data_IF_400444077799
#
_entry.id   IF_400444077799
#
_cell.length_a   1.000
_cell.length_b   1.000
_cell.length_c   1.000
_cell.angle_alpha   90.00
_cell.angle_beta   90.00
_cell.angle_gamma   90.00
#
_symmetry.space_group_name_H-M   'P 1'
#
loop_
_entity.id
_entity.type
_entity.pdbx_description
1 polymer ?
#
# COMPACT_ATOMS: atom_id res chain seq x y z
N UNK A 1 -8.97 -1.80 -19.95
CA UNK A 1 -10.26 -2.19 -19.95
C UNK A 1 -10.18 -3.73 -20.38
N UNK A 2 -9.33 -4.13 -21.61
CA UNK A 2 -9.17 -5.36 -22.35
C UNK A 2 -8.73 -6.47 -21.90
N UNK A 3 -7.31 -6.34 -21.00
CA UNK A 3 -7.01 -7.38 -20.32
C UNK A 3 -7.18 -7.63 -18.90
N UNK A 4 -7.55 -6.17 -18.22
CA UNK A 4 -7.95 -6.88 -16.66
C UNK A 4 -9.09 -7.25 -16.49
N UNK A 5 -10.29 -6.71 -17.27
CA UNK A 5 -11.20 -7.41 -17.23
C UNK A 5 -11.75 -8.99 -17.08
N UNK A 6 -10.68 -9.79 -18.53
CA UNK A 6 -10.64 -10.98 -17.79
C UNK A 6 -10.05 -11.72 -16.50
N UNK A 7 -8.69 -10.89 -16.40
CA UNK A 7 -8.31 -11.56 -14.96
C UNK A 7 -8.84 -11.22 -14.06
N UNK A 8 -9.84 -10.50 -13.45
CA UNK A 8 -10.38 -9.95 -12.32
C UNK A 8 -11.73 -10.89 -12.57
N UNK A 9 -12.56 -11.18 -13.97
CA UNK A 9 -13.48 -12.32 -14.28
C UNK A 9 -13.06 -13.29 -13.82
N UNK A 10 -11.71 -14.33 -14.24
CA UNK A 10 -11.24 -15.48 -13.44
C UNK A 10 -11.43 -15.43 -12.30
N UNK A 11 -10.44 -14.86 -11.25
CA UNK A 11 -10.42 -14.20 -10.29
C UNK A 11 -11.84 -14.57 -8.95
N UNK A 12 -12.87 -14.54 -10.01
CA UNK A 12 -14.40 -14.93 -9.14
C UNK A 12 -14.77 -16.31 -8.53
N UNK A 13 -13.81 -17.22 -8.91
CA UNK A 13 -14.00 -19.05 -8.41
C UNK A 13 -13.27 -18.88 -7.13
N UNK A 14 -14.00 -19.58 -6.39
CA UNK A 14 -13.19 -19.73 -4.54
C UNK A 14 -12.24 -20.25 -4.96
N UNK A 15 -11.23 -19.41 -4.23
CA UNK A 15 -9.70 -20.14 -4.07
C UNK A 15 -10.03 -21.20 -2.88
N UNK A 16 -10.55 -22.57 -3.90
CA UNK A 16 -10.88 -24.01 -3.14
C UNK A 16 -9.54 -24.84 -3.36
N UNK A 17 -8.87 -24.78 -2.56
CA UNK A 17 -8.15 -26.08 -1.76
C UNK A 17 -6.51 -25.96 -2.58
N UNK A 18 -6.52 -25.04 -4.36
CA UNK A 18 -4.84 -25.26 -4.73
C UNK A 18 -4.17 -24.05 -4.14
N UNK A 19 -3.22 -24.28 -3.14
CA UNK A 19 -1.87 -23.19 -3.00
C UNK A 19 -1.51 -22.86 -4.26
N UNK A 20 -1.00 -24.04 -5.26
CA UNK A 20 -0.29 -23.19 -6.76
C UNK A 20 -1.51 -22.64 -7.16
N UNK A 21 -2.81 -22.57 -7.70
CA UNK A 21 -3.62 -21.97 -8.05
C UNK A 21 -3.76 -20.37 -7.37
N UNK A 22 -3.89 -20.19 -6.16
CA UNK A 22 -3.96 -19.02 -5.64
C UNK A 22 -3.03 -17.92 -6.14
N UNK A 23 -1.46 -18.74 -5.91
CA UNK A 23 -0.78 -18.13 -6.10
C UNK A 23 -0.15 -17.71 -7.67
N UNK A 24 -0.98 -18.65 -8.63
CA UNK A 24 -1.00 -18.14 -9.84
C UNK A 24 -1.48 -17.05 -9.82
N UNK A 25 -2.69 -16.96 -9.74
CA UNK A 25 -3.67 -15.62 -9.37
C UNK A 25 -3.12 -14.60 -9.22
N UNK A 26 -2.31 -14.56 -7.85
CA UNK A 26 -1.86 -13.43 -7.57
C UNK A 26 -0.69 -12.53 -8.05
N UNK A 27 -0.55 -13.81 -8.81
CA UNK A 27 1.12 -13.23 -9.56
C UNK A 27 0.40 -12.71 -11.29
N UNK A 28 -0.53 -13.27 -11.33
CA UNK A 28 -1.37 -13.04 -12.84
C UNK A 28 -2.38 -10.93 -12.56
N UNK A 29 -2.14 -11.15 -11.07
CA UNK A 29 -2.77 -10.13 -10.93
C UNK A 29 -1.99 -9.04 -10.54
N UNK A 30 -0.93 -8.87 -9.65
CA UNK A 30 0.16 -8.34 -9.70
C UNK A 30 0.31 -6.68 -10.38
N UNK A 31 0.52 -7.39 -11.80
CA UNK A 31 1.02 -6.63 -12.63
C UNK A 31 -0.09 -5.27 -12.98
N UNK A 32 -1.14 -5.73 -12.92
CA UNK A 32 -2.39 -4.81 -13.55
C UNK A 32 -2.89 -4.03 -12.79
N UNK A 33 -2.56 -4.65 -11.53
CA UNK A 33 -2.68 -4.30 -10.00
C UNK A 33 -2.36 -2.86 -9.48
N UNK A 34 -0.44 -3.05 -9.92
CA UNK A 34 0.31 -2.29 -9.81
C UNK A 34 0.32 -0.92 -10.80
N UNK A 35 0.03 -1.47 -12.14
CA UNK A 35 -0.22 -0.52 -13.25
C UNK A 35 -1.17 0.72 -12.81
N UNK A 36 -2.39 -0.43 -12.76
CA UNK A 36 -4.01 0.71 -11.47
C UNK A 36 -3.59 1.73 -10.61
N UNK A 37 -3.15 1.58 -9.47
CA UNK A 37 -2.10 1.89 -8.66
C UNK A 37 -1.54 2.68 -8.46
N UNK A 38 -0.70 2.56 -9.62
CA UNK A 38 0.38 3.81 -10.12
C UNK A 38 0.11 4.85 -11.23
N UNK A 39 -1.20 4.47 -11.91
CA UNK A 39 -2.09 5.54 -12.76
C UNK A 39 -3.17 6.49 -11.64
N UNK A 40 -3.31 6.05 -10.50
CA UNK A 40 -4.39 6.45 -9.41
C UNK A 40 -3.54 7.37 -9.24
N UNK A 41 -2.50 6.45 -8.06
CA UNK A 41 -1.50 7.42 -7.66
C UNK A 41 -1.20 8.91 -8.21
N UNK A 42 -0.35 8.52 -9.41
CA UNK A 42 0.16 9.69 -10.05
C UNK A 42 -1.42 10.83 -10.34
N UNK A 43 -2.30 10.52 -10.71
CA UNK A 43 -3.34 10.94 -11.02
C UNK A 43 -3.69 11.92 -9.61
N UNK A 44 -4.49 11.54 -8.91
CA UNK A 44 -4.95 11.22 -7.97
C UNK A 44 -3.91 12.18 -6.49
N UNK A 45 -2.60 11.61 -6.10
CA UNK A 45 -1.78 12.21 -5.65
C UNK A 45 -0.78 13.25 -6.06
N UNK A 46 -0.52 12.98 -6.72
CA UNK A 46 0.50 13.50 -7.73
C UNK A 46 -0.57 15.04 -8.19
N UNK A 47 -0.58 15.12 -9.03
CA UNK A 47 -1.31 15.96 -10.42
C UNK A 47 -2.37 16.95 -9.40
N UNK A 48 -3.77 15.86 -8.78
CA UNK A 48 -4.44 16.91 -8.04
C UNK A 48 -4.09 17.57 -6.73
N UNK A 49 -3.15 17.06 -6.14
CA UNK A 49 -2.65 17.80 -5.01
C UNK A 49 -1.65 18.32 -5.41
N UNK A 50 -0.44 18.95 -6.45
CA UNK A 50 -0.31 19.68 -6.71
C UNK A 50 -1.08 20.85 -7.62
N UNK A 51 -1.71 20.90 -8.16
CA UNK A 51 -3.21 21.67 -8.53
C UNK A 51 -3.83 22.19 -7.46
N UNK A 52 -4.34 21.12 -6.67
CA UNK A 52 -4.85 22.12 -5.59
C UNK A 52 -4.13 23.18 -4.63
N UNK A 53 -2.35 22.67 -4.75
CA UNK A 53 -1.58 23.66 -3.71
C UNK A 53 -1.18 24.81 -4.27
N UNK A 54 -1.25 24.54 -5.72
CA UNK A 54 -0.81 26.15 -6.75
C UNK A 54 -2.43 26.78 -6.26
N UNK A 55 -3.50 26.39 -6.44
CA UNK A 55 -4.96 26.60 -7.20
C UNK A 55 -5.10 27.67 -5.15
N UNK A 56 -4.70 26.68 -4.45
CA UNK A 56 -4.81 27.79 -2.72
C UNK A 56 -3.52 28.39 -2.51
N UNK A 57 -2.79 28.52 -3.49
CA UNK A 57 -1.49 29.17 -2.78
C UNK A 57 -0.70 28.97 -1.68
N UNK A 58 -0.97 27.62 -1.68
CA UNK A 58 -0.18 27.09 -0.20
C UNK A 58 1.41 27.67 -0.34
N UNK A 59 1.86 28.11 0.78
CA UNK A 59 3.47 28.25 0.88
C UNK A 59 4.49 27.04 0.42
N UNK A 60 4.27 25.93 0.08
CA UNK A 60 4.60 24.89 -0.44
C UNK A 60 3.76 24.53 -1.90
N UNK A 61 4.20 24.57 -2.49
CA UNK A 61 3.28 24.28 -3.67
C UNK A 61 3.65 22.95 -4.39
N UNK A 62 4.96 22.47 -4.04
CA UNK A 62 5.31 21.44 -4.06
C UNK A 62 5.19 20.10 -3.58
N UNK A 63 3.88 19.77 -3.57
CA UNK A 63 3.60 18.93 -2.45
C UNK A 63 4.28 17.03 -3.01
N UNK A 64 3.89 16.98 -4.13
CA UNK A 64 4.77 15.66 -4.45
C UNK A 64 6.08 15.63 -5.86
N UNK A 65 7.36 15.84 -5.01
CA UNK A 65 8.22 15.78 -5.75
C UNK A 65 8.31 14.64 -6.65
N UNK A 66 9.42 14.18 -7.10
CA UNK A 66 9.90 13.06 -7.94
C UNK A 66 9.58 11.36 -7.78
N UNK A 67 8.70 11.24 -6.89
CA UNK A 67 8.55 10.35 -6.23
C UNK A 67 9.28 8.88 -7.12
N UNK A 68 9.23 8.89 -8.33
CA UNK A 68 9.74 7.64 -8.97
C UNK A 68 11.40 7.34 -9.01
N UNK A 69 12.23 8.58 -8.84
CA UNK A 69 13.18 9.16 -8.48
C UNK A 69 13.61 8.69 -7.02
N UNK A 70 13.16 8.26 -6.31
CA UNK A 70 13.26 8.19 -4.74
C UNK A 70 14.65 7.42 -4.37
N UNK A 71 15.62 7.62 -3.48
CA UNK A 71 16.64 6.98 -3.47
C UNK A 71 16.16 6.12 -1.87
N UNK A 72 15.62 6.38 -1.49
CA UNK A 72 15.10 5.69 -0.37
C UNK A 72 13.00 5.57 -0.50
N UNK A 73 12.46 4.66 0.31
CA UNK A 73 11.33 4.22 -0.09
C UNK A 73 10.55 4.99 0.94
N UNK A 74 11.28 6.22 1.70
CA UNK A 74 10.49 6.83 2.70
C UNK A 74 10.30 8.21 2.30
N UNK A 75 10.20 8.34 0.92
CA UNK A 75 9.91 10.57 0.40
C UNK A 75 8.89 10.68 0.18
N UNK A 76 8.22 10.14 -0.29
CA UNK A 76 6.61 11.29 -0.41
C UNK A 76 5.52 11.13 0.44
N UNK A 77 5.06 10.47 0.85
CA UNK A 77 4.28 10.08 2.08
C UNK A 77 4.99 10.14 3.42
N UNK A 78 6.12 9.75 3.55
CA UNK A 78 7.13 9.56 4.70
C UNK A 78 7.02 11.40 5.03
N UNK A 79 7.30 12.05 4.45
CA UNK A 79 7.48 13.15 5.24
C UNK A 79 6.62 13.57 5.45
N UNK A 80 5.22 14.17 4.94
CA UNK A 80 3.89 13.96 6.01
C UNK A 80 4.00 13.04 7.58
N UNK A 81 4.33 11.91 7.26
CA UNK A 81 3.83 10.80 8.13
C UNK A 81 4.74 11.26 9.29
N UNK A 82 6.28 11.41 8.71
CA UNK A 82 7.39 12.17 9.88
C UNK A 82 7.28 13.49 10.33
N UNK A 83 6.27 14.71 9.46
CA UNK A 83 6.42 15.64 10.28
C UNK A 83 5.58 15.71 11.15
N UNK A 84 3.99 14.95 10.77
CA UNK A 84 2.91 15.38 11.84
C UNK A 84 2.66 14.24 12.20
N UNK A 85 3.23 13.09 12.54
CA UNK A 85 2.98 12.09 13.58
C UNK A 85 4.51 11.74 14.10
N UNK A 86 5.34 11.46 13.44
CA UNK A 86 6.25 11.07 14.38
C UNK A 86 7.08 12.05 15.23
N UNK A 87 7.48 13.12 14.74
CA UNK A 87 7.75 14.40 15.54
C UNK A 87 7.38 14.54 16.29
N UNK A 88 5.96 14.74 16.41
CA UNK A 88 5.16 14.92 17.49
C UNK A 88 5.16 14.08 18.56
N UNK A 89 5.11 12.35 18.22
CA UNK A 89 5.62 11.85 18.92
C UNK A 89 6.36 11.70 20.06
N UNK A 90 7.47 11.90 19.43
CA UNK A 90 9.10 11.86 20.00
C UNK A 90 8.96 13.09 20.84
N UNK A 91 8.41 14.70 20.29
CA UNK A 91 8.68 15.72 21.13
C UNK A 91 7.43 14.89 22.93
N UNK A 92 6.39 13.98 22.69
CA UNK A 92 5.73 13.72 24.14
C UNK A 92 6.89 12.81 24.52
N UNK A 93 7.77 12.87 24.24
CA UNK A 93 8.63 11.54 25.16
C UNK A 93 8.29 9.82 24.70
N UNK A 94 7.77 9.57 23.67
CA UNK A 94 7.46 8.48 23.29
C UNK A 94 8.82 7.75 21.83
N UNK A 95 9.62 6.96 22.55
CA UNK A 95 10.88 6.40 21.96
C UNK A 95 10.71 6.05 21.02
N UNK A 96 11.40 6.51 19.77
CA UNK A 96 11.27 6.28 18.52
C UNK A 96 10.93 4.89 17.92
N UNK A 97 10.71 3.78 18.41
CA UNK A 97 10.40 2.89 17.82
C UNK A 97 8.77 2.84 17.90
N UNK A 98 8.47 3.14 19.34
CA UNK A 98 7.23 3.50 19.16
C UNK A 98 6.47 4.27 18.41
N UNK A 99 7.48 6.02 18.19
CA UNK A 99 6.58 6.91 17.24
C UNK A 99 6.39 6.16 15.94
N UNK A 100 7.53 5.54 15.05
CA UNK A 100 7.27 4.11 13.51
C UNK A 100 5.88 3.03 14.21
N UNK A 101 5.85 2.79 15.02
CA UNK A 101 4.76 2.22 15.08
C UNK A 101 3.15 2.35 14.75
N UNK A 102 3.29 3.92 16.00
CA UNK A 102 2.12 5.19 15.56
C UNK A 102 1.99 5.06 14.07
N UNK A 103 3.09 5.62 13.33
CA UNK A 103 3.08 6.00 12.09
C UNK A 103 2.43 5.17 11.27
N UNK A 104 2.75 3.84 11.55
CA UNK A 104 2.43 2.49 10.48
C UNK A 104 1.03 2.06 10.99
N UNK A 105 0.36 2.13 12.32
CA UNK A 105 -0.97 2.31 12.45
C UNK A 105 -2.04 3.22 11.89
N UNK A 106 -1.37 4.59 12.08
CA UNK A 106 -2.31 5.19 11.51
C UNK A 106 -2.72 5.20 9.91
N UNK A 107 -1.25 4.76 9.42
CA UNK A 107 -1.21 4.56 7.45
C UNK A 107 -2.10 3.49 7.72
N UNK A 108 -2.19 2.37 8.51
CA UNK A 108 -3.40 1.27 8.00
C UNK A 108 -4.50 1.51 8.33
N UNK A 109 -4.65 2.53 9.29
CA UNK A 109 -6.12 2.81 9.64
C UNK A 109 -6.63 4.01 7.87
N UNK A 110 -5.71 4.48 7.63
CA UNK A 110 -6.31 5.67 6.68
C UNK A 110 -6.38 4.63 5.27
N UNK A 111 -5.00 3.44 5.24
CA UNK A 111 -5.43 2.75 3.37
C UNK A 111 -6.88 1.83 3.87
N UNK A 112 -7.15 1.28 5.04
CA UNK A 112 -8.39 0.71 5.13
C UNK A 112 -9.70 1.32 5.37
N UNK A 113 -9.44 2.73 5.71
CA UNK A 113 -10.76 3.80 5.08
C UNK A 113 -11.12 4.02 3.80
N UNK A 114 -9.35 3.91 3.11
CA UNK A 114 -10.33 4.48 1.32
C UNK A 114 -10.21 3.25 0.44
N UNK A 115 -10.45 2.16 1.52
CA UNK A 115 -10.78 0.87 0.45
C UNK A 115 -12.35 0.44 0.97
N UNK A 116 -12.42 0.30 2.31
CA UNK A 116 -13.73 0.02 2.99
C UNK A 116 -15.07 1.27 2.96
N UNK A 117 -14.46 2.26 3.19
CA UNK A 117 -15.35 3.26 2.52
C UNK A 117 -16.66 2.98 1.51
N UNK A 118 -15.43 3.05 0.09
CA UNK A 118 -16.46 3.02 -1.36
C UNK A 118 -16.26 1.65 -1.52
N UNK A 119 -16.17 0.39 -0.99
CA UNK A 119 -16.83 -0.84 -0.69
C UNK A 119 -17.77 -1.16 -0.07
N UNK A 120 -18.13 -0.34 1.01
CA UNK A 120 -18.76 -0.45 2.13
C UNK A 120 -18.67 -1.60 2.98
N UNK A 121 -17.59 -2.27 3.02
CA UNK A 121 -16.86 -3.11 3.50
C UNK A 121 -15.77 -3.21 4.44
N UNK A 122 -15.85 -3.43 6.13
CA UNK A 122 -14.88 -3.02 6.99
C UNK A 122 -14.71 -4.59 7.17
N UNK A 123 -13.17 -5.33 6.54
CA UNK A 123 -12.60 -6.24 6.70
C UNK A 123 -10.92 -6.71 7.49
N UNK A 124 -10.98 -5.35 7.73
CA UNK A 124 -9.51 -4.75 8.18
C UNK A 124 -7.96 -5.49 7.29
N UNK A 125 -8.08 -6.59 5.70
CA UNK A 125 -7.21 -6.48 5.31
C UNK A 125 -6.21 -5.84 4.77
N UNK A 126 -6.86 -4.21 4.13
CA UNK A 126 -5.56 -3.81 3.81
C UNK A 126 -4.65 -3.02 4.95
N UNK A 127 -5.45 -3.14 6.05
CA UNK A 127 -5.13 -2.41 7.74
C UNK A 127 -3.75 -3.69 7.94
N UNK A 128 -4.26 -5.15 7.91
CA UNK A 128 -3.41 -6.27 8.37
C UNK A 128 -2.33 -6.29 7.20
N UNK A 129 -2.46 -5.89 6.13
CA UNK A 129 -1.69 -5.62 4.66
C UNK A 129 -0.49 -4.63 5.28
N UNK A 130 -1.07 -3.72 6.33
CA UNK A 130 0.18 -2.65 5.97
C UNK A 130 0.82 -2.98 7.74
N UNK A 131 0.78 -3.30 8.45
CA UNK A 131 0.94 -3.95 9.77
C UNK A 131 1.63 -5.00 9.47
N UNK A 132 1.62 -5.90 8.95
CA UNK A 132 2.92 -6.91 8.42
C UNK A 132 4.15 -6.23 7.91
N UNK A 133 3.88 -4.66 7.11
CA UNK A 133 4.75 -4.22 6.53
C UNK A 133 6.37 -3.52 7.37
N UNK A 134 5.72 -3.68 9.55
CA UNK A 134 6.63 -3.54 10.03
C UNK A 134 7.56 -4.93 10.63
N UNK A 135 7.00 -6.03 10.93
CA UNK A 135 8.35 -7.05 11.12
C UNK A 135 8.60 -7.48 9.78
N UNK A 136 8.59 -7.00 8.25
CA UNK A 136 9.35 -7.06 7.07
C UNK A 136 10.05 -6.41 7.18
N UNK A 137 9.97 -4.16 7.41
CA UNK A 137 10.85 -3.77 7.67
C UNK A 137 12.01 -4.07 8.61
N UNK A 138 12.21 -4.56 9.60
CA UNK A 138 12.62 -5.18 10.81
C UNK A 138 13.93 -6.06 10.12
N UNK A 139 12.92 -7.07 9.25
CA UNK A 139 14.06 -8.26 8.35
C UNK A 139 14.69 -7.52 7.66
N UNK A 140 14.14 -6.87 7.12
CA UNK A 140 14.83 -5.91 5.69
C UNK A 140 15.80 -5.29 6.22
N UNK A 141 15.71 -3.98 7.63
CA UNK A 141 16.73 -3.59 7.69
C UNK A 141 18.19 -4.55 8.85
N UNK A 142 17.82 -5.66 9.30
CA UNK A 142 18.50 -6.85 9.83
C UNK A 142 19.54 -7.46 8.55
N UNK A 143 18.95 -7.82 7.59
CA UNK A 143 19.59 -8.25 6.22
C UNK A 143 20.25 -6.76 5.85
N UNK A 144 20.00 -6.01 5.36
CA UNK A 144 21.44 -4.63 4.96
C UNK A 144 22.42 -4.72 6.00
N UNK A 145 22.26 -4.79 7.12
CA UNK A 145 23.07 -4.57 8.41
C UNK A 145 23.93 -5.58 7.86
N UNK A 146 23.66 -7.17 7.57
CA UNK A 146 24.13 -8.75 7.06
C UNK A 146 24.84 -8.13 5.85
N UNK A 147 24.54 -7.61 5.07
CA UNK A 147 24.91 -8.33 3.84
C UNK A 147 25.55 -6.93 3.21
N UNK A 148 25.58 -5.64 3.86
CA UNK A 148 26.17 -3.90 3.56
C UNK A 148 25.54 -3.72 2.06
N UNK A 149 24.72 -4.55 1.87
CA UNK A 149 23.66 -3.85 0.45
C UNK A 149 22.92 -3.68 0.75
N UNK A 150 22.01 -2.46 0.13
CA UNK A 150 20.77 -1.46 0.38
C UNK A 150 19.89 -1.95 -0.70
N UNK A 151 20.25 -2.70 -2.18
CA UNK A 151 19.35 -2.91 -3.34
C UNK A 151 18.86 -4.34 -2.26
N UNK A 152 19.25 -4.87 -1.78
CA UNK A 152 18.55 -6.15 -1.17
C UNK A 152 17.70 -5.71 -0.01
N UNK A 153 17.46 -5.00 0.75
CA UNK A 153 16.05 -4.60 1.09
C UNK A 153 15.19 -4.09 0.21
N UNK A 154 15.51 -2.92 -0.68
CA UNK A 154 14.93 -2.67 -1.35
C UNK A 154 14.16 -3.42 -2.70
N UNK A 155 14.69 -4.65 -3.13
CA UNK A 155 14.51 -5.44 -3.65
C UNK A 155 12.92 -6.27 -2.99
N UNK A 156 13.38 -6.76 -1.83
CA UNK A 156 12.90 -7.47 -0.53
C UNK A 156 11.43 -6.62 -0.73
N UNK A 157 11.48 -5.17 -0.37
CA UNK A 157 10.47 -4.54 -0.25
C UNK A 157 8.98 -4.30 -1.09
N UNK A 158 9.93 -4.24 -2.70
CA UNK A 158 9.28 -4.41 -4.04
C UNK A 158 8.56 -5.50 -4.50
N UNK A 159 9.19 -6.58 -3.96
CA UNK A 159 8.77 -8.02 -4.36
C UNK A 159 7.53 -7.78 -3.18
N UNK A 160 7.79 -7.67 -1.95
CA UNK A 160 6.37 -7.99 -0.94
C UNK A 160 5.29 -7.38 -1.03
N UNK A 161 5.71 -5.99 -1.76
CA UNK A 161 4.45 -4.93 -2.05
C UNK A 161 4.24 -4.86 -3.14
N UNK A 162 4.91 -5.17 -4.68
CA UNK A 162 4.02 -5.61 -5.45
C UNK A 162 3.20 -6.82 -6.37
N UNK A 163 4.38 -8.07 -5.07
CA UNK A 163 3.60 -9.74 -5.21
C UNK A 163 2.18 -9.92 -4.46
N UNK A 164 2.79 -9.49 -2.97
CA UNK A 164 2.02 -10.24 -2.39
C UNK A 164 1.08 -9.09 -1.52
N UNK A 165 1.04 -7.91 -0.90
CA UNK A 165 0.90 -6.89 0.04
C UNK A 165 -0.65 -6.15 -0.97
N UNK A 166 -0.34 -5.46 -1.99
CA UNK A 166 -1.36 -4.81 -2.82
C UNK A 166 -2.07 -5.86 -3.97
N UNK A 167 -1.86 -6.77 -4.53
CA UNK A 167 -2.82 -8.01 -5.29
C UNK A 167 -3.91 -8.61 -3.84
N UNK A 168 -2.79 -9.35 -2.82
CA UNK A 168 -3.69 -10.23 -2.16
C UNK A 168 -4.55 -9.46 -1.55
N UNK A 169 -4.04 -7.99 -1.14
CA UNK A 169 -5.43 -7.13 -0.25
C UNK A 169 -6.45 -7.17 -1.59
N UNK A 170 -6.44 -6.80 -2.42
CA UNK A 170 -7.09 -6.14 -3.62
C UNK A 170 -8.15 -7.54 -3.75
N UNK A 171 -7.32 -8.58 -4.19
CA UNK A 171 -8.15 -9.97 -4.31
C UNK A 171 -8.81 -10.41 -3.43
N UNK A 172 -8.68 -9.87 -1.83
CA UNK A 172 -9.59 -10.75 -0.82
C UNK A 172 -10.65 -9.44 -0.67
N UNK A 173 -10.49 -8.30 -1.28
CA UNK A 173 -11.35 -7.59 -0.73
C UNK A 173 -12.71 -7.56 -2.00
N UNK A 174 -12.39 -8.36 -3.31
CA UNK A 174 -12.73 -8.55 -4.74
C UNK A 174 -13.43 -9.80 -4.21
N UNK A 175 -13.02 -10.91 -3.33
CA UNK A 175 -14.11 -12.04 -3.54
C UNK A 175 -14.67 -11.83 -2.03
N UNK A 176 -14.35 -11.06 -1.15
CA UNK A 176 -16.07 -10.74 -0.01
C UNK A 176 -16.80 -9.86 -0.86
N UNK A 177 -16.68 -8.97 -1.59
CA UNK A 177 -17.48 -8.00 -2.51
C UNK A 177 -18.47 -8.76 -3.34
N UNK A 178 -18.01 -10.29 -3.79
CA UNK A 178 -18.91 -10.91 -5.00
C UNK A 178 -19.17 -12.15 -4.25
N UNK A 179 -19.09 -12.45 -2.82
CA UNK A 179 -19.66 -13.48 -1.96
C UNK A 179 -21.23 -12.16 -1.64
N UNK A 180 -20.76 -11.11 -1.22
CA UNK A 180 -21.76 -10.17 -0.81
C UNK A 180 -23.34 -10.00 -1.73
N UNK A 181 -22.47 -9.91 -3.30
CA UNK A 181 -23.90 -9.73 -4.43
C UNK A 181 -24.23 -11.20 -4.47
N UNK A 182 -23.84 -12.38 -4.43
CA UNK A 182 -24.21 -13.52 -4.21
C UNK A 182 -25.31 -13.93 -3.25
N UNK A 183 -25.45 -13.45 -2.02
CA UNK A 183 -26.02 -13.69 -0.74
C UNK A 183 -27.03 -12.80 -0.72
N UNK A 184 -27.15 -12.03 -1.69
CA UNK A 184 -28.05 -10.73 -1.65
C UNK A 184 -29.39 -10.81 -3.00
N UNK A 185 -29.04 -11.80 -3.75
CA UNK A 185 -29.73 -12.61 -4.79
C UNK A 185 -30.39 -13.59 -4.33
#
# INVERSE_FOLDING_TARGET
MQYINPIVRNSRHPLKGDFLYAIERVLKLSVPNLYVWLCMFYCFFHLWLNILAEVLRFGDREFYKDWWNAQTVDEPVHKWMVRHIYFPCLRIGIPKGGAHLIAFFMSAVFHELCIAVPCHIFKFWAFLGIMLQVPLALVTDFLQRKFQNSMVGNMMFWCFFCILGQPMSVLLYYHDLMNRKVNTK
#
